data_IF_560019803934
#
_entry.id   IF_560019803934
#
_cell.length_a   1.000
_cell.length_b   1.000
_cell.length_c   1.000
_cell.angle_alpha   90.00
_cell.angle_beta   90.00
_cell.angle_gamma   90.00
#
_symmetry.space_group_name_H-M   'P 1'
#
loop_
_entity.id
_entity.type
_entity.pdbx_description
1 polymer ?
#
# COMPACT_ATOMS: atom_id res chain seq x y z
N UNK A 1 -5.17 -11.73 9.72
CA UNK A 1 -4.19 -10.38 7.89
C UNK A 1 -5.47 -10.18 7.05
N UNK A 2 -6.21 -10.96 6.95
CA UNK A 2 -7.15 -10.78 5.93
C UNK A 2 -8.26 -9.48 6.67
N UNK A 3 -8.72 -9.25 7.78
CA UNK A 3 -9.27 -8.70 8.95
C UNK A 3 -8.60 -6.98 9.56
N UNK A 4 -7.53 -7.68 9.16
CA UNK A 4 -6.38 -6.09 9.70
C UNK A 4 -6.72 -5.58 7.94
N UNK A 5 -6.13 -6.05 6.94
CA UNK A 5 -5.51 -5.56 5.34
C UNK A 5 -6.95 -5.36 4.68
N UNK A 6 -7.80 -5.66 5.02
CA UNK A 6 -9.12 -5.82 4.42
C UNK A 6 -10.42 -5.28 4.71
N UNK A 7 -10.98 -5.94 5.68
CA UNK A 7 -12.44 -6.03 6.37
C UNK A 7 -12.08 -4.56 7.02
N UNK A 8 -10.71 -4.45 8.00
CA UNK A 8 -11.14 -3.05 8.69
C UNK A 8 -10.67 -1.74 7.75
N UNK A 9 -10.17 -1.86 6.73
CA UNK A 9 -9.88 -0.74 5.93
C UNK A 9 -11.09 -0.63 4.74
N UNK A 10 -11.78 -1.62 4.57
CA UNK A 10 -13.36 -1.21 4.46
C UNK A 10 -14.44 -0.64 4.92
N UNK A 11 -14.16 -1.16 5.96
CA UNK A 11 -15.39 -1.02 6.91
C UNK A 11 -15.06 0.51 7.30
N UNK A 12 -13.60 1.27 7.83
CA UNK A 12 -13.15 2.18 7.74
C UNK A 12 -13.73 3.37 6.54
N UNK A 13 -13.21 2.84 5.23
CA UNK A 13 -13.71 3.92 4.21
C UNK A 13 -15.19 4.07 4.03
N UNK A 14 -15.85 3.13 4.15
CA UNK A 14 -17.01 3.69 4.54
C UNK A 14 -17.62 4.13 5.44
N UNK A 15 -17.35 4.49 6.71
CA UNK A 15 -17.68 5.38 7.48
C UNK A 15 -17.67 6.54 7.26
N UNK A 16 -16.51 6.86 6.48
CA UNK A 16 -15.99 8.35 6.19
C UNK A 16 -16.19 8.53 4.77
N UNK A 17 -16.92 7.80 3.88
CA UNK A 17 -17.05 7.92 3.01
C UNK A 17 -17.70 9.41 2.21
N UNK A 18 -19.00 9.07 3.03
CA UNK A 18 -19.32 10.55 2.65
C UNK A 18 -18.61 12.20 3.19
N UNK A 19 -17.80 12.36 4.18
CA UNK A 19 -16.81 13.05 4.49
C UNK A 19 -15.92 13.35 3.41
N UNK A 20 -15.69 12.26 2.74
CA UNK A 20 -14.61 12.13 1.25
C UNK A 20 -15.17 12.75 -0.20
N UNK A 21 -16.77 11.93 0.02
CA UNK A 21 -16.99 12.73 -1.14
C UNK A 21 -17.00 14.41 -0.96
N UNK A 22 -17.83 14.90 0.16
CA UNK A 22 -17.90 15.88 0.65
C UNK A 22 -16.53 16.95 0.04
N UNK A 23 -15.42 16.41 0.35
CA UNK A 23 -14.29 17.00 0.33
C UNK A 23 -13.31 16.77 -0.84
N UNK A 24 -13.97 16.22 -1.91
CA UNK A 24 -13.19 15.42 -3.07
C UNK A 24 -11.57 15.15 -2.58
N UNK A 25 -11.99 14.10 -1.46
CA UNK A 25 -10.83 13.77 -1.01
C UNK A 25 -10.06 12.89 -1.41
N UNK A 26 -9.26 12.34 -0.53
CA UNK A 26 -8.28 10.79 -1.55
C UNK A 26 -7.47 10.09 -0.69
N UNK A 27 -7.85 8.84 -1.08
CA UNK A 27 -7.42 7.41 -0.24
C UNK A 27 -6.48 6.83 -0.99
N UNK A 28 -5.39 7.09 0.02
CA UNK A 28 -4.03 6.08 -0.30
C UNK A 28 -4.06 5.00 0.88
N UNK A 29 -4.11 3.64 -0.35
CA UNK A 29 -4.07 2.73 0.35
C UNK A 29 -2.68 2.14 0.16
N UNK A 30 -2.16 1.90 1.31
CA UNK A 30 -0.55 1.10 1.40
C UNK A 30 -1.13 -0.46 1.57
N UNK A 31 -0.69 -0.87 0.44
CA UNK A 31 -0.22 -2.34 -0.48
C UNK A 31 0.86 -2.95 0.11
N UNK A 32 1.52 -3.93 -1.37
CA UNK A 32 2.61 -4.05 -0.92
C UNK A 32 3.16 -4.88 -2.40
N UNK A 33 4.32 -5.17 -2.70
CA UNK A 33 4.45 -6.19 -3.95
C UNK A 33 3.75 -7.21 -3.87
N UNK A 34 3.36 -7.93 -2.51
CA UNK A 34 2.36 -8.68 -3.12
C UNK A 34 1.25 -8.75 -3.24
N UNK A 35 0.32 -7.77 -3.47
CA UNK A 35 -0.41 -7.36 -3.87
C UNK A 35 -0.19 -7.24 -5.29
N UNK A 36 0.79 -7.45 -6.30
CA UNK A 36 0.89 -7.58 -7.37
C UNK A 36 1.40 -9.59 -8.06
N UNK A 37 2.26 -9.33 -7.20
CA UNK A 37 2.63 -10.93 -7.59
C UNK A 37 2.43 -11.93 -6.32
N UNK A 38 2.72 -13.44 -6.30
CA UNK A 38 2.54 -14.16 -5.25
C UNK A 38 4.23 -14.49 -5.24
N UNK A 39 4.78 -14.73 -4.44
CA UNK A 39 5.62 -15.62 -3.64
C UNK A 39 5.46 -17.32 -3.10
N UNK A 40 6.29 -18.08 -3.50
CA UNK A 40 6.05 -19.48 -2.66
C UNK A 40 6.21 -19.04 -0.70
N UNK A 41 5.36 -19.35 -0.43
CA UNK A 41 5.11 -19.53 1.17
C UNK A 41 3.86 -18.14 2.13
N UNK A 42 4.04 -17.17 0.93
CA UNK A 42 3.30 -16.37 1.08
C UNK A 42 1.76 -15.97 0.41
N UNK A 43 1.25 -17.14 0.17
CA UNK A 43 -0.18 -17.45 -0.02
C UNK A 43 -1.38 -16.34 0.46
N UNK A 44 -1.31 -16.63 1.72
CA UNK A 44 -2.39 -16.25 2.36
C UNK A 44 -1.98 -14.55 2.52
N UNK A 45 -0.86 -14.24 2.62
CA UNK A 45 -0.87 -12.65 2.49
C UNK A 45 -1.06 -11.89 1.49
N UNK A 46 -0.22 -12.53 0.39
CA UNK A 46 -0.82 -12.04 -1.38
C UNK A 46 -2.16 -11.69 -0.99
N UNK A 47 -3.23 -12.96 -0.95
CA UNK A 47 -4.55 -12.94 -0.61
C UNK A 47 -5.14 -12.09 -0.75
N UNK A 48 -4.49 -11.42 0.81
CA UNK A 48 -5.13 -10.53 1.54
C UNK A 48 -4.24 -9.31 0.63
N UNK A 49 -3.55 -9.03 0.25
CA UNK A 49 -2.91 -7.48 -0.83
C UNK A 49 -3.38 -7.86 -1.89
N UNK A 50 -3.65 -8.61 -2.54
CA UNK A 50 -4.49 -8.81 -3.76
C UNK A 50 -5.98 -8.47 -3.70
N UNK A 51 -6.65 -8.78 -2.28
CA UNK A 51 -7.97 -8.25 -2.06
C UNK A 51 -8.17 -6.70 -1.86
N UNK A 52 -6.94 -6.25 -1.12
CA UNK A 52 -6.64 -4.90 -1.23
C UNK A 52 -7.06 -4.13 -2.21
N UNK A 53 -6.07 -4.57 -3.46
CA UNK A 53 -6.08 -3.87 -4.46
C UNK A 53 -7.27 -3.99 -5.27
N UNK A 54 -7.57 -4.68 -5.39
CA UNK A 54 -9.33 -5.35 -5.75
C UNK A 54 -10.10 -3.83 -4.90
N UNK A 55 -10.20 -3.89 -3.80
CA UNK A 55 -10.63 -2.97 -3.18
C UNK A 55 -10.35 -1.48 -3.99
N UNK A 56 -9.20 -1.10 -3.78
CA UNK A 56 -8.95 -0.12 -3.94
C UNK A 56 -9.19 0.42 -5.77
N UNK A 57 -8.93 -0.22 -6.38
CA UNK A 57 -9.88 -0.37 -8.00
C UNK A 57 -10.89 -0.37 -8.19
N UNK A 58 -12.23 -0.92 -7.39
CA UNK A 58 -13.34 -0.74 -7.35
C UNK A 58 -13.81 0.66 -6.53
N UNK A 59 -12.94 1.02 -5.60
CA UNK A 59 -13.24 2.27 -5.08
C UNK A 59 -13.03 3.23 -5.97
N UNK A 60 -12.25 3.22 -6.56
CA UNK A 60 -11.81 4.23 -7.93
C UNK A 60 -13.22 4.61 -8.72
N UNK A 61 -13.37 3.46 -9.31
CA UNK A 61 -14.31 3.22 -10.53
C UNK A 61 -15.95 3.59 -9.90
N UNK A 62 -16.38 3.20 -8.80
CA UNK A 62 -17.19 3.41 -8.16
C UNK A 62 -17.32 4.93 -7.68
N UNK A 63 -16.22 5.47 -7.18
CA UNK A 63 -16.30 7.09 -6.77
C UNK A 63 -15.82 7.84 -7.38
N UNK A 64 -16.14 8.33 -8.67
CA UNK A 64 -15.26 9.29 -9.43
C UNK A 64 -14.97 11.32 -9.07
N UNK A 65 -15.29 11.12 -7.66
CA UNK A 65 -15.23 12.41 -7.09
C UNK A 65 -13.93 12.11 -5.99
N UNK A 66 -13.34 10.80 -6.09
CA UNK A 66 -12.31 10.88 -5.15
C UNK A 66 -11.15 10.27 -5.92
N UNK A 67 -10.35 10.81 -5.19
CA UNK A 67 -8.70 10.08 -5.86
C UNK A 67 -8.75 9.08 -5.02
N UNK A 68 -8.03 7.68 -5.64
CA UNK A 68 -7.39 6.16 -4.62
C UNK A 68 -6.40 6.14 -5.50
N UNK A 69 -5.08 6.00 -4.65
CA UNK A 69 -4.05 5.64 -4.66
C UNK A 69 -3.68 4.48 -3.88
N UNK A 70 -2.82 3.47 -4.60
CA UNK A 70 -2.60 2.18 -4.23
C UNK A 70 -0.87 1.93 -4.48
N UNK A 71 -0.19 1.96 -3.12
CA UNK A 71 1.12 1.95 -2.99
C UNK A 71 1.34 1.19 -2.50
N UNK A 72 2.51 0.57 -3.59
CA UNK A 72 3.04 -1.18 -3.48
C UNK A 72 4.46 -0.67 -3.30
N UNK A 73 4.77 -0.78 -1.92
CA UNK A 73 6.50 -0.95 -1.84
C UNK A 73 7.13 -2.31 -1.59
N UNK A 74 8.08 -2.50 -2.19
CA UNK A 74 9.01 -4.01 -1.62
C UNK A 74 9.03 -3.81 -0.12
N UNK A 75 10.13 -4.54 0.01
CA UNK A 75 10.43 -4.50 1.86
C UNK A 75 11.05 -3.71 1.90
N UNK A 76 10.18 -2.68 3.36
CA UNK A 76 11.14 -1.36 3.86
C UNK A 76 11.97 -1.86 4.87
N UNK A 77 13.14 -1.05 4.72
CA UNK A 77 14.11 -1.10 6.08
C UNK A 77 13.32 -1.04 7.78
N UNK A 78 12.44 -1.71 7.98
CA UNK A 78 11.94 -1.56 9.44
C UNK A 78 12.36 -2.32 10.69
N UNK A 79 12.32 -2.15 11.82
CA UNK A 79 11.82 -3.54 13.13
C UNK A 79 11.45 -4.36 12.51
N UNK A 80 10.59 -4.47 12.75
CA UNK A 80 9.42 -5.75 11.90
C UNK A 80 10.18 -6.58 10.93
N UNK A 81 10.53 -5.47 9.69
CA UNK A 81 11.52 -6.53 8.60
C UNK A 81 12.86 -7.44 8.66
N UNK A 82 13.23 -6.25 10.17
CA UNK A 82 14.73 -6.99 10.24
C UNK A 82 14.63 -8.58 11.31
N UNK A 83 13.58 -8.00 11.84
CA UNK A 83 12.91 -9.40 12.71
C UNK A 83 12.63 -10.66 11.95
N UNK A 84 12.00 -9.94 10.52
CA UNK A 84 11.41 -11.01 9.87
C UNK A 84 12.73 -12.20 9.18
N UNK A 85 13.84 -10.92 9.21
CA UNK A 85 14.94 -11.51 7.88
C UNK A 85 15.75 -12.35 9.13
N UNK A 86 15.83 -12.10 10.25
CA UNK A 86 16.71 -12.67 11.64
C UNK A 86 16.08 -14.22 12.03
N UNK A 87 14.32 -14.29 11.48
CA UNK A 87 14.13 -15.38 11.93
C UNK A 87 14.00 -16.42 10.59
N UNK A 88 14.02 -15.89 9.46
CA UNK A 88 14.56 -16.35 8.48
C UNK A 88 15.94 -17.25 8.45
N UNK A 89 17.12 -17.02 9.18
CA UNK A 89 18.56 -17.42 9.40
C UNK A 89 19.75 -16.53 8.87
N UNK A 90 18.79 -15.37 8.13
CA UNK A 90 19.58 -14.44 7.22
C UNK A 90 20.58 -13.55 8.26
N UNK A 91 21.30 -12.87 7.89
CA UNK A 91 21.81 -11.58 8.06
C UNK A 91 20.68 -10.26 7.54
N UNK A 92 20.52 -9.76 8.84
CA UNK A 92 20.15 -8.52 8.05
C UNK A 92 20.88 -7.17 7.92
N UNK A 93 20.51 -6.87 6.39
CA UNK A 93 21.14 -5.62 5.73
C UNK A 93 20.46 -4.77 4.86
N UNK A 94 20.12 -3.65 5.90
CA UNK A 94 19.20 -2.58 5.36
C UNK A 94 19.35 -2.16 4.34
N UNK A 95 20.47 -1.99 3.32
CA UNK A 95 20.70 -1.70 2.67
C UNK A 95 20.12 -2.27 1.31
N UNK A 96 19.49 -3.56 1.44
CA UNK A 96 18.82 -4.20 0.60
C UNK A 96 17.33 -4.06 0.15
N UNK A 97 16.65 -2.81 1.54
CA UNK A 97 15.23 -2.39 1.04
C UNK A 97 14.46 -1.20 1.27
N UNK A 98 13.49 -0.51 0.73
CA UNK A 98 13.38 0.51 0.78
C UNK A 98 13.67 1.17 2.29
N UNK A 99 14.03 2.64 1.95
CA UNK A 99 13.99 3.52 3.63
C UNK A 99 12.32 4.21 3.72
N UNK A 100 12.15 3.77 4.96
CA UNK A 100 10.52 4.03 5.52
C UNK A 100 10.68 5.47 4.87
N UNK A 101 11.29 6.32 5.04
CA UNK A 101 11.61 8.15 4.17
C UNK A 101 10.65 7.88 2.67
N UNK A 102 11.60 7.17 1.87
CA UNK A 102 11.15 7.26 0.63
C UNK A 102 9.93 6.83 0.08
N UNK A 103 9.07 6.02 1.18
CA UNK A 103 7.87 5.33 1.08
C UNK A 103 7.11 6.31 1.10
N UNK A 104 7.60 6.99 2.32
CA UNK A 104 6.62 8.12 2.93
C UNK A 104 6.75 9.45 1.91
N UNK A 105 7.78 9.98 1.31
CA UNK A 105 7.61 11.30 0.34
C UNK A 105 7.00 10.55 -1.11
N UNK A 106 6.56 9.57 -1.27
CA UNK A 106 5.99 8.78 -2.65
C UNK A 106 4.41 9.18 -2.03
N UNK A 107 4.42 9.00 -0.68
CA UNK A 107 2.61 9.44 -0.73
C UNK A 107 2.51 10.62 -0.81
N UNK A 108 3.57 11.67 -0.11
CA UNK A 108 3.20 12.71 0.18
C UNK A 108 3.17 13.29 -1.49
N UNK A 109 4.02 13.07 -2.21
CA UNK A 109 3.79 13.39 -3.42
C UNK A 109 2.60 12.69 -4.42
N UNK A 110 1.93 11.92 -4.09
CA UNK A 110 0.85 11.50 -4.66
C UNK A 110 -0.41 12.76 -3.64
N UNK A 111 -0.45 12.88 -2.47
CA UNK A 111 -1.43 14.06 -2.02
C UNK A 111 -1.12 15.12 -2.66
N UNK A 112 -0.16 15.37 -3.11
CA UNK A 112 0.05 16.93 -3.59
C UNK A 112 -0.04 16.80 -4.90
N UNK A 113 0.01 15.84 -5.70
CA UNK A 113 -0.27 16.15 -7.35
C UNK A 113 -1.43 16.91 -7.68
N UNK A 114 -1.16 17.46 -8.47
CA UNK A 114 -2.36 18.91 -8.85
C UNK A 114 -3.78 18.34 -9.10
N UNK A 115 -4.68 18.43 -9.02
CA UNK A 115 -6.44 18.08 -9.19
C UNK A 115 -6.55 17.45 -10.46
N UNK A 116 -5.86 18.02 -11.53
CA UNK A 116 -6.09 17.27 -13.28
C UNK A 116 -5.54 16.46 -13.14
N UNK A 117 -5.08 15.82 -11.94
CA UNK A 117 -3.98 14.50 -12.39
C UNK A 117 -4.35 13.04 -10.90
N UNK A 118 -4.66 12.27 -11.44
CA UNK A 118 -4.93 10.94 -10.54
C UNK A 118 -3.67 9.87 -10.62
N UNK A 119 -2.79 9.92 -9.75
CA UNK A 119 -2.13 8.68 -9.41
C UNK A 119 -2.79 7.83 -9.02
N UNK A 120 -2.90 6.95 -9.81
CA UNK A 120 -3.77 5.35 -9.37
C UNK A 120 -2.86 4.45 -8.67
N UNK A 121 -1.59 4.37 -9.16
CA UNK A 121 -0.89 2.96 -8.79
C UNK A 121 0.41 3.63 -8.75
N UNK A 122 1.19 3.38 -7.55
CA UNK A 122 2.86 3.83 -7.45
C UNK A 122 3.77 2.11 -6.97
N UNK A 123 4.25 2.15 -7.69
CA UNK A 123 4.97 1.00 -7.40
C UNK A 123 6.63 1.01 -7.35
N UNK A 124 6.82 0.60 -5.98
CA UNK A 124 8.20 1.16 -5.45
C UNK A 124 9.08 -0.26 -5.46
N UNK A 125 10.47 -0.44 -5.76
CA UNK A 125 11.21 -1.55 -5.92
C UNK A 125 12.57 -0.78 -4.88
N UNK A 126 13.65 -1.79 -4.30
CA UNK A 126 14.77 -1.72 -3.79
C UNK A 126 15.97 -1.96 -4.58
N UNK A 127 16.09 -0.61 -4.87
CA UNK A 127 17.60 -1.04 -5.39
C UNK A 127 18.79 -0.71 -3.98
N UNK A 128 19.12 -2.29 -3.72
CA UNK A 128 20.32 -1.93 -3.14
C UNK A 128 21.32 -1.35 -2.92
N UNK A 129 21.72 -1.29 -1.48
CA UNK A 129 22.57 0.26 -1.48
C UNK A 129 23.95 -0.23 -1.12
#
# INVERSE_FOLDING_TARGET
QYESNVLAVVALTQAVLPALRKANGHVVLINSGAGLRVNPGWGAYAASKFALRAFGDALRQEEPSLRVTSVHPGRIDTDMQKAIVEHEGKEYDGGQFLRADTVALAVRNAIDTPADAHPTEIVLKPIPR
#
